data_IF_916667517945
#
_entry.id   IF_916667517945
#
_cell.length_a   1.000
_cell.length_b   1.000
_cell.length_c   1.000
_cell.angle_alpha   90.00
_cell.angle_beta   90.00
_cell.angle_gamma   90.00
#
_symmetry.space_group_name_H-M   'P 1'
#
loop_
_entity.id
_entity.type
_entity.pdbx_description
1 polymer ?
#
# COMPACT_ATOMS: atom_id res chain seq x y z
N UNK A 1 -5.07 -14.24 -12.56
CA UNK A 1 -6.06 -13.63 -11.96
C UNK A 1 -7.30 -13.07 -13.70
N UNK A 2 -8.74 -13.46 -13.43
CA UNK A 2 -9.64 -13.58 -14.11
C UNK A 2 -9.83 -12.03 -14.91
N UNK A 3 -9.57 -11.12 -13.70
CA UNK A 3 -9.30 -9.37 -14.51
C UNK A 3 -8.00 -8.94 -14.23
N UNK A 4 -7.25 -8.88 -14.86
CA UNK A 4 -5.58 -8.87 -14.62
C UNK A 4 -5.51 -6.91 -14.65
N UNK A 5 -6.28 -6.35 -14.88
CA UNK A 5 -6.65 -5.03 -14.29
C UNK A 5 -7.46 -4.36 -13.17
N UNK A 6 -7.68 -5.35 -12.17
CA UNK A 6 -8.75 -5.39 -10.99
C UNK A 6 -8.62 -5.86 -10.29
N UNK A 7 -7.61 -5.22 -8.90
CA UNK A 7 -7.56 -5.91 -7.42
C UNK A 7 -8.65 -5.47 -6.83
N UNK A 8 -8.99 -6.24 -5.56
CA UNK A 8 -9.65 -6.38 -4.29
C UNK A 8 -9.00 -7.06 -3.53
N UNK A 9 -8.88 -6.22 -2.30
CA UNK A 9 -8.39 -7.17 -1.09
C UNK A 9 -9.40 -6.61 0.14
N UNK A 10 -8.72 -7.44 1.38
CA UNK A 10 -9.68 -7.14 2.25
C UNK A 10 -8.69 -7.51 3.42
N UNK A 11 -8.54 -6.20 4.25
CA UNK A 11 -7.55 -6.42 5.31
C UNK A 11 -8.09 -6.37 6.84
N UNK A 12 -7.49 -7.47 7.43
CA UNK A 12 -7.88 -7.48 9.01
C UNK A 12 -6.32 -7.38 9.68
N UNK A 13 -6.91 -6.59 10.99
CA UNK A 13 -5.97 -5.52 11.66
C UNK A 13 -6.40 -6.62 13.19
N UNK A 14 -5.62 -6.83 13.71
CA UNK A 14 -5.96 -7.22 15.25
C UNK A 14 -4.85 -6.47 16.20
N UNK A 15 -5.52 -6.07 17.02
CA UNK A 15 -5.28 -5.30 17.89
C UNK A 15 -4.85 -6.03 19.33
N UNK A 16 -3.80 -5.54 19.70
CA UNK A 16 -3.30 -6.49 21.29
C UNK A 16 -4.01 -4.99 22.38
N UNK A 17 -4.21 -5.72 23.62
CA UNK A 17 -4.93 -4.46 24.37
C UNK A 17 -3.71 -3.86 25.51
N UNK A 18 -2.73 -4.59 25.06
CA UNK A 18 -1.63 -3.51 25.53
C UNK A 18 -1.30 -2.14 24.88
N UNK A 19 -1.16 -2.41 23.56
CA UNK A 19 -1.07 -1.17 22.44
C UNK A 19 -2.10 -0.32 22.06
N UNK A 20 -3.38 -0.80 22.89
CA UNK A 20 -4.26 0.25 22.92
C UNK A 20 -4.59 0.97 23.89
N UNK A 21 -3.77 0.83 24.97
CA UNK A 21 -3.86 1.32 26.48
C UNK A 21 -5.04 0.31 27.32
N UNK A 22 -5.38 -0.30 26.88
CA UNK A 22 -6.81 -1.20 27.60
C UNK A 22 -5.84 -2.15 29.09
N UNK A 23 -5.29 -1.98 29.51
CA UNK A 23 -4.44 -2.97 30.37
C UNK A 23 -5.05 -1.85 31.71
N UNK A 24 -5.41 -1.28 32.03
CA UNK A 24 -5.91 -0.42 33.18
C UNK A 24 -7.71 -1.10 33.32
N UNK A 25 -8.41 -1.29 32.48
CA UNK A 25 -9.47 -1.74 32.18
C UNK A 25 -9.65 -3.07 32.18
N UNK A 26 -8.97 -4.31 32.38
CA UNK A 26 -8.74 -5.43 32.71
C UNK A 26 -8.60 -6.29 31.46
N UNK A 27 -8.31 -5.85 30.28
CA UNK A 27 -7.90 -6.50 28.91
C UNK A 27 -6.88 -6.43 28.57
N UNK A 28 -6.64 -8.22 28.50
CA UNK A 28 -5.41 -8.21 28.25
C UNK A 28 -5.05 -9.42 26.69
N UNK A 29 -3.98 -9.34 25.87
CA UNK A 29 -3.84 -9.96 24.66
C UNK A 29 -4.60 -9.15 23.27
N UNK A 30 -4.95 -10.03 22.70
CA UNK A 30 -5.67 -9.67 21.28
C UNK A 30 -7.22 -9.36 21.98
N UNK A 31 -7.47 -8.39 22.06
CA UNK A 31 -8.87 -7.66 22.41
C UNK A 31 -9.98 -7.46 21.21
N UNK A 32 -9.26 -6.82 20.22
CA UNK A 32 -9.83 -5.71 19.19
C UNK A 32 -9.58 -6.46 17.65
N UNK A 33 -10.48 -6.05 16.67
CA UNK A 33 -10.05 -6.37 15.34
C UNK A 33 -10.98 -5.07 14.55
N UNK A 34 -10.01 -4.47 13.46
CA UNK A 34 -10.43 -3.91 12.51
C UNK A 34 -10.67 -4.60 11.21
N UNK A 35 -11.28 -3.72 10.22
CA UNK A 35 -11.65 -4.93 8.92
C UNK A 35 -11.44 -3.54 7.64
N UNK A 36 -11.07 -3.89 7.09
CA UNK A 36 -11.35 -2.93 5.44
C UNK A 36 -11.44 -3.15 4.20
N UNK A 37 -11.92 -2.96 3.20
CA UNK A 37 -11.71 -3.19 2.08
C UNK A 37 -11.28 -2.36 1.35
N UNK A 38 -9.88 -2.82 0.23
CA UNK A 38 -9.23 -1.81 -0.40
C UNK A 38 -9.70 -2.33 -2.53
N UNK A 39 -9.48 -1.62 -3.09
CA UNK A 39 -9.82 -1.90 -4.21
C UNK A 39 -8.80 -0.71 -5.39
N UNK A 40 -8.36 -1.59 -6.65
CA UNK A 40 -7.34 -0.99 -7.48
C UNK A 40 -8.10 -1.50 -8.82
N UNK A 41 -8.06 -0.05 -9.43
CA UNK A 41 -8.20 -0.48 -11.21
C UNK A 41 -7.30 -0.16 -11.80
N UNK A 42 -6.84 -0.84 -12.46
CA UNK A 42 -6.09 -0.01 -13.71
C UNK A 42 -6.68 0.53 -15.26
N UNK A 43 -6.44 1.89 -14.79
CA UNK A 43 -7.23 2.12 -16.27
C UNK A 43 -6.61 2.27 -17.49
N UNK A 44 -5.10 2.53 -17.07
CA UNK A 44 -4.37 2.70 -18.39
C UNK A 44 -3.15 1.36 -17.99
N UNK A 45 -3.12 0.60 -18.70
CA UNK A 45 -1.80 -0.21 -18.89
C UNK A 45 -0.41 0.52 -19.51
N UNK A 46 0.51 0.20 -18.81
CA UNK A 46 2.21 0.77 -19.29
C UNK A 46 1.84 0.43 -20.80
N UNK A 47 2.82 1.50 -21.62
CA UNK A 47 2.86 1.09 -22.88
C UNK A 47 1.73 0.91 -23.88
N UNK A 48 0.79 1.19 -23.41
CA UNK A 48 -0.78 0.52 -24.29
C UNK A 48 -0.47 1.64 -25.44
N UNK A 49 -0.12 2.98 -25.80
CA UNK A 49 -1.08 3.76 -26.53
C UNK A 49 0.25 4.35 -27.11
N UNK A 50 1.47 4.53 -26.16
CA UNK A 50 3.00 4.52 -26.80
C UNK A 50 4.19 4.16 -25.90
N UNK A 51 5.14 4.14 -26.48
CA UNK A 51 5.75 2.90 -25.70
C UNK A 51 6.55 3.88 -23.93
N UNK A 52 6.50 5.23 -24.06
CA UNK A 52 6.86 6.14 -22.98
C UNK A 52 5.40 6.23 -22.03
N UNK A 53 4.30 5.69 -22.40
CA UNK A 53 2.90 5.87 -21.54
C UNK A 53 3.25 4.80 -20.32
N UNK A 54 2.96 5.96 -19.06
CA UNK A 54 2.88 5.09 -17.36
C UNK A 54 1.74 3.91 -17.45
N UNK A 55 1.77 3.43 -16.60
CA UNK A 55 0.43 2.73 -16.25
C UNK A 55 -0.11 3.77 -15.38
N UNK A 56 -1.27 3.96 -15.33
CA UNK A 56 -2.61 4.79 -14.37
C UNK A 56 -3.73 3.97 -14.10
N UNK A 57 -3.93 3.78 -12.28
CA UNK A 57 -4.62 3.01 -11.52
C UNK A 57 -5.40 4.11 -10.57
N UNK A 58 -6.41 3.49 -10.18
CA UNK A 58 -7.80 4.05 -9.64
C UNK A 58 -7.72 3.68 -8.50
N UNK A 59 -7.55 4.25 -7.08
CA UNK A 59 -7.74 2.85 -6.27
C UNK A 59 -8.74 4.03 -5.14
N UNK A 60 -8.95 2.53 -3.79
CA UNK A 60 -9.47 3.18 -2.56
C UNK A 60 -9.00 1.83 -1.60
N UNK A 61 -8.61 2.57 -0.45
CA UNK A 61 -8.71 1.83 1.10
C UNK A 61 -9.81 2.54 1.68
N UNK A 62 -10.68 1.37 2.39
CA UNK A 62 -11.84 1.86 3.44
C UNK A 62 -12.82 2.75 3.39
N UNK A 63 -13.21 2.65 1.92
CA UNK A 63 -14.31 3.59 1.07
C UNK A 63 -15.53 3.95 1.94
N UNK A 64 -15.74 2.76 2.75
CA UNK A 64 -17.12 2.47 3.01
C UNK A 64 -17.19 2.46 4.91
N UNK A 65 -17.91 2.99 5.32
CA UNK A 65 -18.15 2.31 6.61
C UNK A 65 -19.84 2.28 7.18
N UNK A 66 -20.64 1.09 7.67
CA UNK A 66 -21.26 1.06 8.02
C UNK A 66 -22.07 1.89 9.48
N UNK A 67 -20.69 2.16 9.99
CA UNK A 67 -21.32 2.76 11.09
C UNK A 67 -21.97 4.79 11.18
N UNK A 68 -22.68 5.31 11.66
CA UNK A 68 -23.65 5.93 11.40
C UNK A 68 -24.15 6.08 10.20
N UNK A 69 -24.94 4.92 10.16
CA UNK A 69 -25.50 4.58 8.89
C UNK A 69 -25.69 4.89 7.47
N UNK A 70 -24.12 3.98 7.48
CA UNK A 70 -23.76 4.21 6.01
C UNK A 70 -23.33 5.37 5.15
N UNK A 71 -21.94 5.40 5.12
CA UNK A 71 -21.15 6.65 4.46
C UNK A 71 -20.24 6.23 3.67
N UNK A 72 -20.38 6.77 2.57
CA UNK A 72 -18.52 6.64 1.55
C UNK A 72 -18.02 7.94 2.02
N UNK A 73 -16.38 7.61 2.28
CA UNK A 73 -15.39 8.55 2.36
C UNK A 73 -16.09 9.78 3.84
N UNK A 74 -16.51 8.77 5.04
CA UNK A 74 -16.60 9.74 6.09
C UNK A 74 -15.69 10.84 6.58
N UNK A 75 -15.96 11.68 7.24
CA UNK A 75 -15.25 12.69 7.85
C UNK A 75 -14.77 12.66 8.84
N UNK A 76 -15.16 11.74 9.78
CA UNK A 76 -14.99 11.01 11.36
C UNK A 76 -15.55 9.97 11.60
N UNK A 77 -15.13 10.10 12.80
CA UNK A 77 -15.77 8.13 13.29
C UNK A 77 -14.63 7.26 12.54
N UNK A 78 -15.21 6.08 12.86
CA UNK A 78 -14.99 4.97 12.22
C UNK A 78 -14.63 4.88 10.54
N UNK A 79 -13.71 4.28 9.54
CA UNK A 79 -13.02 4.34 8.56
C UNK A 79 -11.75 5.04 8.54
N UNK A 80 -10.70 4.39 9.07
CA UNK A 80 -9.40 4.92 9.67
C UNK A 80 -8.40 5.19 8.34
N UNK A 81 -8.60 4.16 7.22
CA UNK A 81 -7.69 4.16 6.22
C UNK A 81 -8.73 5.53 5.39
N UNK A 82 -9.83 5.40 5.44
CA UNK A 82 -10.48 6.38 3.94
C UNK A 82 -9.97 6.85 3.26
N UNK A 83 -9.61 6.41 1.78
CA UNK A 83 -8.71 7.13 1.20
C UNK A 83 -9.10 6.87 -0.21
N UNK A 84 -8.49 7.53 -1.22
CA UNK A 84 -8.82 7.90 -2.77
C UNK A 84 -7.55 8.13 -3.56
N UNK A 85 -7.36 7.68 -4.38
CA UNK A 85 -6.13 7.99 -4.90
C UNK A 85 -6.54 7.35 -6.17
N UNK A 86 -5.08 8.26 -7.64
CA UNK A 86 -5.05 7.64 -8.46
C UNK A 86 -3.47 8.21 -8.86
N UNK A 87 -2.98 6.65 -9.26
CA UNK A 87 -1.29 6.53 -9.34
C UNK A 87 -0.81 6.27 -10.54
N UNK A 88 0.05 6.95 -11.23
CA UNK A 88 0.68 6.54 -12.39
C UNK A 88 2.25 6.10 -12.02
N UNK A 89 2.56 4.98 -13.20
CA UNK A 89 3.56 4.02 -12.33
C UNK A 89 4.80 4.12 -13.84
N UNK A 90 5.79 3.89 -14.02
CA UNK A 90 6.64 3.77 -15.19
C UNK A 90 8.01 2.98 -14.81
N UNK A 91 8.31 1.95 -15.65
CA UNK A 91 9.50 1.32 -15.17
C UNK A 91 10.36 1.38 -16.89
N UNK A 92 11.86 1.18 -16.44
CA UNK A 92 12.66 1.99 -17.36
C UNK A 92 13.80 0.96 -16.47
N UNK A 93 13.84 -0.17 -18.04
CA UNK A 93 14.69 -0.98 -18.07
C UNK A 93 16.42 -0.37 -18.73
N UNK A 94 17.08 -0.59 -17.58
CA UNK A 94 18.80 0.23 -17.72
C UNK A 94 19.88 -0.22 -18.46
N UNK A 95 19.94 -1.84 -17.83
CA UNK A 95 21.21 -2.67 -18.37
C UNK A 95 20.75 -4.31 -18.12
N UNK A 96 20.85 -4.96 -18.48
CA UNK A 96 20.37 -6.26 -18.46
C UNK A 96 19.39 -6.91 -17.70
N UNK A 97 18.86 -6.85 -16.64
CA UNK A 97 17.58 -7.26 -15.66
C UNK A 97 17.84 -6.03 -14.82
N UNK A 98 18.27 -5.15 -14.89
CA UNK A 98 18.16 -3.74 -14.20
C UNK A 98 16.91 -3.10 -14.81
N UNK A 99 16.23 -2.67 -13.60
CA UNK A 99 14.98 -1.74 -13.83
C UNK A 99 15.09 -0.56 -12.97
N UNK A 100 14.99 0.41 -12.95
CA UNK A 100 13.92 1.81 -12.48
C UNK A 100 12.66 2.02 -12.69
N UNK A 101 11.57 1.78 -11.26
CA UNK A 101 10.45 2.45 -11.56
C UNK A 101 10.52 3.86 -11.17
N UNK A 102 9.52 4.42 -11.59
CA UNK A 102 9.25 6.04 -10.68
C UNK A 102 7.29 6.00 -10.67
N UNK A 103 6.75 6.26 -9.49
CA UNK A 103 6.05 6.11 -9.40
C UNK A 103 5.08 7.90 -9.11
N UNK A 104 4.39 8.24 -9.49
CA UNK A 104 3.57 9.76 -9.00
C UNK A 104 1.76 9.00 -8.32
N UNK A 105 1.70 9.87 -7.03
CA UNK A 105 -0.14 9.52 -6.82
C UNK A 105 -0.35 10.69 -6.25
N UNK A 106 -1.46 10.56 -6.15
CA UNK A 106 -2.30 11.73 -5.36
C UNK A 106 -3.44 11.28 -4.56
N UNK A 107 -2.96 11.87 -3.58
CA UNK A 107 -4.03 11.08 -2.34
C UNK A 107 -4.96 11.84 -1.91
N UNK A 108 -6.25 11.32 -1.84
CA UNK A 108 -7.43 12.34 -1.15
C UNK A 108 -8.06 11.48 0.03
N UNK A 109 -8.45 12.04 0.80
CA UNK A 109 -9.35 11.48 2.02
C UNK A 109 -10.28 13.29 2.41
N UNK A 110 -11.83 12.50 3.06
CA UNK A 110 -12.36 13.53 3.53
C UNK A 110 -12.10 13.88 5.02
N UNK A 111 -11.18 13.58 5.44
CA UNK A 111 -11.02 13.13 7.10
C UNK A 111 -10.64 14.51 7.35
N UNK A 112 -11.29 14.72 8.78
CA UNK A 112 -11.00 15.67 9.74
C UNK A 112 -9.48 16.08 10.55
N UNK A 113 -10.06 14.01 10.78
CA UNK A 113 -8.77 14.21 12.49
C UNK A 113 -7.37 14.11 11.18
N UNK A 114 -7.06 13.26 10.42
CA UNK A 114 -6.16 12.58 9.56
C UNK A 114 -6.11 12.61 8.02
N UNK A 115 -6.02 14.55 7.47
CA UNK A 115 -6.55 14.86 6.48
C UNK A 115 -5.40 14.44 5.94
N UNK A 116 -4.78 14.24 4.84
CA UNK A 116 -3.79 13.35 3.49
C UNK A 116 -4.56 13.65 2.42
N UNK A 117 -3.99 14.99 1.81
CA UNK A 117 -4.53 15.12 0.58
C UNK A 117 -3.05 16.28 0.16
N UNK A 118 -2.45 15.25 -1.23
CA UNK A 118 -1.49 15.70 -1.46
C UNK A 118 -0.71 14.25 -2.26
N UNK A 119 0.53 15.18 -3.18
CA UNK A 119 1.00 14.11 -3.78
C UNK A 119 1.75 12.93 -3.08
N UNK A 120 2.11 11.68 -3.48
CA UNK A 120 3.23 10.91 -2.84
C UNK A 120 3.79 10.86 -4.20
N UNK A 121 5.45 10.52 -3.59
CA UNK A 121 6.52 10.33 -5.09
C UNK A 121 7.23 8.77 -4.65
N UNK A 122 7.34 8.01 -5.55
CA UNK A 122 8.08 7.07 -5.24
C UNK A 122 9.61 5.93 -6.41
N UNK A 123 10.22 5.88 -5.93
CA UNK A 123 11.50 5.27 -6.55
C UNK A 123 11.32 3.57 -6.58
N UNK A 124 11.32 2.81 -7.64
CA UNK A 124 11.88 1.18 -6.91
C UNK A 124 13.06 0.89 -7.75
N UNK A 125 14.37 0.39 -7.44
CA UNK A 125 15.40 0.04 -8.01
C UNK A 125 15.60 -1.45 -7.53
N UNK A 126 15.62 -2.28 -8.63
CA UNK A 126 15.47 -3.64 -8.92
C UNK A 126 17.30 -3.81 -9.92
N UNK A 127 18.44 -4.22 -9.04
CA UNK A 127 19.70 -4.24 -9.27
C UNK A 127 19.78 -5.77 -9.79
N UNK A 128 20.63 -5.77 -11.14
CA UNK A 128 20.79 -6.86 -12.09
C UNK A 128 21.63 -8.25 -11.26
N UNK A 129 22.11 -7.49 -10.68
CA UNK A 129 23.33 -8.41 -9.83
C UNK A 129 22.53 -9.83 -8.68
N UNK A 130 20.97 -8.74 -8.27
CA UNK A 130 20.19 -9.31 -7.69
C UNK A 130 18.90 -9.41 -8.06
N UNK A 131 18.19 -9.89 -8.82
CA UNK A 131 17.09 -9.58 -8.97
C UNK A 131 15.67 -9.82 -8.48
N UNK A 132 16.06 -10.34 -7.53
CA UNK A 132 14.86 -11.17 -6.57
C UNK A 132 14.89 -9.96 -5.30
N UNK A 133 16.07 -8.67 -5.08
CA UNK A 133 16.22 -7.63 -4.48
C UNK A 133 15.54 -6.32 -5.25
N UNK A 134 14.44 -5.66 -4.53
CA UNK A 134 13.90 -4.30 -4.64
C UNK A 134 13.98 -3.42 -3.54
N UNK A 135 14.90 -2.66 -3.66
CA UNK A 135 14.85 -1.10 -2.84
C UNK A 135 13.23 -0.40 -3.30
N UNK A 136 13.04 0.06 -1.99
CA UNK A 136 12.06 1.12 -2.40
C UNK A 136 12.37 2.69 -1.86
N UNK A 137 12.42 3.40 -2.47
CA UNK A 137 12.27 5.26 -1.21
C UNK A 137 10.82 5.68 -1.93
N UNK A 138 10.13 6.41 -0.73
CA UNK A 138 8.96 6.72 -0.97
C UNK A 138 8.39 8.00 -0.58
N UNK A 139 7.75 9.08 -0.86
CA UNK A 139 7.48 9.96 0.32
C UNK A 139 5.79 10.26 0.13
N UNK A 140 5.17 9.89 1.13
CA UNK A 140 3.87 9.78 1.24
C UNK A 140 2.61 10.38 1.43
N UNK A 141 2.82 11.87 1.29
CA UNK A 141 2.46 13.36 1.43
C UNK A 141 2.64 13.80 2.56
N UNK A 142 3.54 13.29 3.16
CA UNK A 142 3.87 13.61 4.85
C UNK A 142 5.23 13.02 5.37
N UNK A 143 5.74 12.09 5.01
CA UNK A 143 6.93 11.77 5.50
C UNK A 143 7.50 10.57 4.38
N UNK A 144 8.88 10.91 4.59
CA UNK A 144 9.49 9.57 4.07
C UNK A 144 9.77 8.09 4.55
N UNK A 145 9.48 7.06 3.51
CA UNK A 145 10.00 5.88 4.26
C UNK A 145 11.12 5.36 3.22
N UNK A 146 11.99 4.68 3.43
CA UNK A 146 12.43 3.45 2.94
C UNK A 146 12.86 2.34 3.23
N UNK A 147 12.39 1.25 2.15
CA UNK A 147 12.00 0.15 2.00
C UNK A 147 13.04 -0.90 1.73
N UNK A 148 13.18 -2.21 1.49
CA UNK A 148 13.19 -3.21 0.78
C UNK A 148 12.13 -4.61 0.68
N UNK A 149 12.32 -5.31 -0.21
CA UNK A 149 11.66 -6.41 -0.56
C UNK A 149 12.29 -6.99 -1.27
N UNK A 150 12.59 -8.59 -0.35
CA UNK A 150 13.10 -9.90 -1.15
C UNK A 150 12.26 -10.92 -1.16
N UNK A 151 12.39 -11.69 -2.46
CA UNK A 151 11.77 -12.79 -2.86
C UNK A 151 12.84 -14.08 -2.68
N UNK A 152 12.64 -14.69 -1.10
CA UNK A 152 13.07 -16.10 -1.24
C UNK A 152 12.25 -17.17 -2.00
N UNK A 153 12.93 -17.95 -2.51
CA UNK A 153 12.81 -19.59 -2.90
C UNK A 153 11.39 -19.34 -4.10
N UNK A 154 11.44 -17.92 -4.78
CA UNK A 154 10.06 -17.53 -5.46
C UNK A 154 8.47 -17.75 -5.14
N UNK A 155 8.59 -17.60 -3.77
CA UNK A 155 7.44 -17.77 -2.84
C UNK A 155 7.35 -16.92 -1.67
N UNK A 156 8.69 -16.99 -0.86
CA UNK A 156 8.66 -16.50 0.38
C UNK A 156 8.80 -14.85 0.23
N UNK A 157 8.15 -13.33 -0.04
CA UNK A 157 8.19 -12.24 0.25
C UNK A 157 8.69 -11.83 1.53
N UNK A 158 10.20 -11.40 1.62
CA UNK A 158 10.87 -10.45 2.78
C UNK A 158 10.59 -8.88 2.78
N UNK A 159 9.55 -8.53 3.53
CA UNK A 159 9.34 -7.04 3.32
C UNK A 159 10.05 -5.84 4.93
N UNK A 160 11.12 -5.08 4.43
CA UNK A 160 11.19 -4.23 5.50
C UNK A 160 10.84 -2.84 5.16
N UNK A 161 10.87 -1.66 5.77
CA UNK A 161 10.78 -0.45 5.85
C UNK A 161 10.89 0.23 7.33
N UNK A 162 11.64 1.31 6.52
CA UNK A 162 11.63 2.42 7.90
C UNK A 162 11.12 3.67 7.34
N UNK A 163 10.24 3.89 8.16
CA UNK A 163 9.21 5.03 8.12
C UNK A 163 9.70 6.10 8.90
N UNK A 164 9.77 7.44 8.16
CA UNK A 164 11.13 8.78 8.78
C UNK A 164 12.11 8.48 9.37
N UNK A 165 12.63 7.08 8.59
CA UNK A 165 14.02 6.85 8.96
C UNK A 165 14.23 6.77 10.61
N UNK A 166 13.49 6.52 11.71
CA UNK A 166 13.15 6.51 12.90
C UNK A 166 12.27 5.18 13.00
N UNK A 167 11.34 4.90 12.56
CA UNK A 167 10.15 3.42 12.78
C UNK A 167 10.23 2.33 11.92
N UNK A 168 11.16 1.44 12.18
CA UNK A 168 10.92 0.17 11.62
C UNK A 168 10.05 -0.70 12.08
N UNK A 169 9.64 -1.36 10.77
CA UNK A 169 8.52 -2.22 10.29
C UNK A 169 9.14 -3.38 9.16
N UNK A 170 8.06 -4.06 9.46
CA UNK A 170 8.41 -5.95 8.21
C UNK A 170 7.74 -6.67 8.36
N UNK A 171 7.65 -7.51 7.39
CA UNK A 171 6.71 -8.12 7.30
C UNK A 171 7.32 -9.43 6.49
N UNK A 172 6.29 -10.71 6.39
CA UNK A 172 6.64 -11.38 5.70
C UNK A 172 5.54 -12.03 4.70
N UNK A 173 5.46 -12.15 3.18
CA UNK A 173 3.98 -13.18 2.54
C UNK A 173 3.99 -13.95 2.30
N UNK A 174 3.67 -15.12 2.18
CA UNK A 174 3.66 -16.35 1.13
C UNK A 174 3.07 -16.38 0.06
N UNK A 175 3.55 -16.47 -1.47
CA UNK A 175 2.81 -16.08 -2.03
C UNK A 175 2.52 -17.84 -3.03
N UNK A 176 1.30 -18.14 -2.68
CA UNK A 176 0.56 -19.11 -3.25
C UNK A 176 0.10 -18.94 -4.53
N UNK A 177 0.15 -19.73 -5.66
CA UNK A 177 -0.40 -18.81 -6.81
C UNK A 177 -1.20 -20.65 -7.15
N UNK A 178 -2.45 -20.67 -6.76
CA UNK A 178 -3.43 -21.06 -7.44
C UNK A 178 -3.41 -21.55 -9.08
N UNK A 179 -3.37 -23.03 -10.03
CA UNK A 179 -3.76 -23.39 -10.79
C UNK A 179 -5.27 -23.08 -11.29
#
# INVERSE_FOLDING_TARGET
TIFPFLEIAYTCTLFKAEALGLKPYGYSGFTNQDRYFSARLRVLKEGQFWKYMPAVVLGTSDPFTSSGGGQVGTTEGNGYYSRFYIAASKHIPVVGKEEIGVHLSYLYNNRKEYKLNGFALGDTYNPSFHPQLRVIAEYDSKDFALGATYLLFKHLHVQVEMQRMKYFSGGLTYKIHLK
#
